data_IF_421980198669
#
_entry.id   IF_421980198669
#
_cell.length_a   1.000
_cell.length_b   1.000
_cell.length_c   1.000
_cell.angle_alpha   90.00
_cell.angle_beta   90.00
_cell.angle_gamma   90.00
#
_symmetry.space_group_name_H-M   'P 1'
#
loop_
_entity.id
_entity.type
_entity.pdbx_description
1 polymer ?
#
# COMPACT_ATOMS: atom_id res chain seq x y z
N UNK A 1 -8.39 25.02 10.69
CA UNK A 1 -8.76 23.52 10.86
C UNK A 1 -7.45 23.15 11.76
N UNK A 2 -7.28 22.87 12.96
CA UNK A 2 -6.08 22.08 13.51
C UNK A 2 -5.89 20.88 12.55
N UNK A 3 -5.00 20.09 11.93
CA UNK A 3 -4.86 19.22 10.91
C UNK A 3 -4.97 18.08 11.45
N UNK A 4 -5.57 16.88 11.08
CA UNK A 4 -5.44 15.66 11.70
C UNK A 4 -4.05 15.50 11.65
N UNK A 5 -3.42 14.29 12.63
CA UNK A 5 -1.78 14.17 12.60
C UNK A 5 -1.51 12.75 11.62
N UNK A 6 -0.89 12.72 10.64
CA UNK A 6 -0.65 12.21 9.32
C UNK A 6 -0.59 10.46 10.37
N UNK A 7 -0.67 9.61 9.76
CA UNK A 7 -0.42 8.39 9.93
C UNK A 7 0.94 7.81 9.56
N UNK A 8 1.46 6.70 10.05
CA UNK A 8 2.54 6.36 9.68
C UNK A 8 2.33 4.41 9.61
N UNK A 9 2.28 4.27 8.67
CA UNK A 9 1.77 2.73 8.16
C UNK A 9 3.48 2.16 7.87
N UNK A 10 3.30 0.71 7.48
CA UNK A 10 4.00 -0.34 7.16
C UNK A 10 3.04 -1.16 6.33
N UNK A 11 3.82 -1.43 4.81
CA UNK A 11 3.61 -2.63 4.56
C UNK A 11 4.02 -3.88 4.54
N UNK A 12 3.67 -5.15 4.51
CA UNK A 12 4.58 -6.33 4.79
C UNK A 12 3.65 -7.22 3.83
N UNK A 13 4.44 -8.47 3.17
CA UNK A 13 4.12 -9.25 2.50
C UNK A 13 4.46 -10.71 3.14
N UNK A 14 3.35 -11.88 2.84
CA UNK A 14 3.68 -12.97 3.16
C UNK A 14 5.02 -13.74 2.55
N UNK A 15 5.98 -14.31 3.60
CA UNK A 15 7.26 -15.16 3.36
C UNK A 15 7.10 -16.07 1.79
N UNK A 16 7.96 -16.10 0.96
CA UNK A 16 8.03 -17.34 -0.16
C UNK A 16 7.80 -18.64 1.07
N UNK A 17 7.19 -19.70 0.16
CA UNK A 17 7.09 -20.97 1.16
C UNK A 17 8.82 -21.40 1.63
N UNK A 18 9.92 -21.32 0.86
CA UNK A 18 11.04 -21.26 0.62
C UNK A 18 11.90 -21.14 1.77
N UNK A 19 11.68 -19.43 2.33
CA UNK A 19 11.96 -18.92 3.05
C UNK A 19 11.62 -19.42 4.89
N UNK A 20 10.85 -19.26 4.85
CA UNK A 20 9.91 -20.18 6.21
C UNK A 20 9.63 -18.70 6.82
N UNK A 21 8.41 -19.13 8.34
CA UNK A 21 7.94 -17.66 8.69
C UNK A 21 8.93 -17.07 9.82
N UNK A 22 10.16 -17.89 10.04
CA UNK A 22 10.89 -17.37 10.93
C UNK A 22 11.44 -15.90 10.82
N UNK A 23 11.61 -15.35 9.60
CA UNK A 23 12.20 -14.15 9.52
C UNK A 23 11.11 -13.30 9.22
N UNK A 24 10.09 -13.43 8.74
CA UNK A 24 8.79 -12.09 8.80
C UNK A 24 8.57 -12.28 10.24
N UNK A 25 8.14 -12.97 10.95
CA UNK A 25 8.05 -13.02 12.42
C UNK A 25 9.34 -12.25 13.18
N UNK A 26 10.80 -12.33 13.05
CA UNK A 26 11.45 -11.47 13.14
C UNK A 26 11.17 -10.08 12.97
N UNK A 27 11.13 -9.55 11.82
CA UNK A 27 11.07 -8.28 11.04
C UNK A 27 9.76 -7.48 11.25
N UNK A 28 8.60 -8.18 11.88
CA UNK A 28 7.52 -7.57 12.82
C UNK A 28 7.81 -7.40 13.76
N UNK A 29 8.20 -8.25 14.75
CA UNK A 29 8.64 -7.87 16.04
C UNK A 29 9.93 -6.47 16.10
N UNK A 30 10.71 -6.59 15.15
CA UNK A 30 11.37 -5.42 14.86
C UNK A 30 10.73 -4.23 14.20
N UNK A 31 9.55 -3.94 13.72
CA UNK A 31 8.11 -3.22 13.31
C UNK A 31 7.67 -3.18 14.34
N UNK A 32 7.40 -3.53 14.99
CA UNK A 32 6.35 -3.35 16.68
C UNK A 32 6.92 -2.31 17.19
N UNK A 33 8.30 -2.56 17.55
CA UNK A 33 8.76 -1.19 18.23
C UNK A 33 8.81 0.16 17.57
N UNK A 34 8.42 0.33 16.89
CA UNK A 34 7.95 1.76 15.98
C UNK A 34 6.83 2.46 15.73
N UNK A 35 6.03 1.45 16.34
CA UNK A 35 4.39 1.91 17.09
C UNK A 35 3.68 2.48 15.83
N UNK A 36 3.77 1.66 14.33
CA UNK A 36 2.66 1.81 13.40
C UNK A 36 1.27 2.02 13.58
N UNK A 37 0.84 2.71 12.83
CA UNK A 37 -0.91 3.07 13.15
C UNK A 37 -1.19 1.80 12.83
N UNK A 38 -1.13 1.28 11.66
CA UNK A 38 -1.42 0.56 11.25
C UNK A 38 -0.04 -0.45 10.39
N UNK A 39 -0.23 -2.05 10.21
CA UNK A 39 0.47 -2.86 9.41
C UNK A 39 -0.79 -3.72 8.29
N UNK A 40 -0.41 -3.31 6.47
CA UNK A 40 -0.68 -3.87 6.20
C UNK A 40 -0.36 -5.08 5.40
N UNK A 41 -1.23 -6.25 5.21
CA UNK A 41 -0.66 -7.44 4.98
C UNK A 41 -0.91 -7.65 3.75
N UNK A 42 0.18 -7.85 2.37
CA UNK A 42 -0.40 -7.99 1.41
C UNK A 42 -0.83 -10.17 1.05
N UNK A 43 -1.32 -9.96 -0.38
CA UNK A 43 -1.55 -11.14 -0.76
C UNK A 43 -0.92 -11.55 -1.86
N UNK A 44 -0.12 -12.51 -1.54
CA UNK A 44 0.86 -12.69 -3.39
C UNK A 44 0.27 -13.51 -4.50
N UNK A 45 0.22 -12.94 -5.34
CA UNK A 45 0.07 -12.96 -6.52
C UNK A 45 -0.23 -14.69 -7.18
N UNK A 46 1.25 -15.24 -6.38
CA UNK A 46 1.32 -16.80 -7.05
C UNK A 46 0.43 -17.75 -6.04
N UNK A 47 -0.39 -17.23 -4.60
CA UNK A 47 -0.38 -17.91 -3.98
C UNK A 47 -2.23 -17.64 -3.55
N UNK A 48 -3.10 -17.98 -4.61
CA UNK A 48 -4.53 -17.89 -4.72
C UNK A 48 -5.07 -18.84 -3.29
N UNK A 49 -4.18 -19.13 -1.87
CA UNK A 49 -4.51 -19.41 -0.91
C UNK A 49 -4.64 -17.99 -0.06
N UNK A 50 -5.57 -17.35 0.00
CA UNK A 50 -5.50 -15.95 0.82
C UNK A 50 -5.64 -16.20 2.71
N UNK A 51 -6.38 -17.51 2.94
CA UNK A 51 -6.09 -17.88 4.16
C UNK A 51 -5.14 -18.43 4.88
N UNK A 52 -4.32 -19.28 3.76
CA UNK A 52 -2.95 -19.85 4.27
C UNK A 52 -1.70 -18.42 4.50
N UNK A 53 -1.99 -17.56 3.90
CA UNK A 53 -1.05 -16.66 4.20
C UNK A 53 -1.48 -15.39 4.33
N UNK A 54 -2.31 -14.82 3.95
CA UNK A 54 -3.05 -13.11 4.22
C UNK A 54 -3.22 -13.35 5.79
N UNK A 55 -4.14 -14.06 5.56
CA UNK A 55 -5.44 -14.57 7.30
C UNK A 55 -4.68 -14.75 8.21
N UNK A 56 -3.56 -15.64 8.09
CA UNK A 56 -2.42 -16.37 8.81
C UNK A 56 -1.36 -15.42 9.18
N UNK A 57 -1.24 -14.47 8.43
CA UNK A 57 0.09 -13.17 9.42
C UNK A 57 -1.10 -12.24 9.48
N UNK A 58 -1.90 -11.22 9.04
CA UNK A 58 -3.10 -10.30 9.64
C UNK A 58 -3.13 -11.41 10.98
N UNK A 59 -3.50 -12.07 11.17
CA UNK A 59 -3.80 -12.77 12.44
C UNK A 59 -2.23 -12.84 13.58
N UNK A 60 -1.35 -13.01 13.00
CA UNK A 60 0.02 -12.96 13.97
C UNK A 60 0.04 -11.23 14.12
N UNK A 61 0.13 -10.46 13.41
CA UNK A 61 0.11 -8.85 13.45
C UNK A 61 -0.80 -8.22 14.69
N UNK A 62 -2.26 -8.77 14.29
CA UNK A 62 -3.85 -8.42 15.30
C UNK A 62 -3.52 -8.72 16.45
N UNK A 63 -3.29 -9.65 16.48
CA UNK A 63 -3.91 -10.86 18.41
C UNK A 63 -2.43 -10.93 18.89
N UNK A 64 -0.85 -11.25 18.13
CA UNK A 64 0.28 -10.95 18.78
C UNK A 64 0.97 -9.91 18.78
N UNK A 65 0.82 -9.34 18.25
CA UNK A 65 1.92 -7.89 17.87
C UNK A 65 0.73 -6.61 18.43
N UNK A 66 -0.84 -6.83 18.54
CA UNK A 66 -1.43 -6.14 19.26
C UNK A 66 -1.36 -4.81 17.92
N UNK A 67 -1.21 -4.61 16.68
CA UNK A 67 -1.14 -3.88 15.62
C UNK A 67 -2.38 -3.91 14.67
N UNK A 68 -2.89 -2.48 14.72
CA UNK A 68 -4.38 -2.27 13.60
C UNK A 68 -3.92 -2.71 12.31
N UNK A 69 -4.55 -3.71 11.68
CA UNK A 69 -4.05 -4.48 10.65
C UNK A 69 -5.03 -4.38 9.05
N UNK A 70 -4.72 -4.08 8.20
CA UNK A 70 -5.48 -4.23 6.65
C UNK A 70 -5.10 -5.40 6.19
N UNK A 71 -5.91 -6.05 5.79
CA UNK A 71 -5.82 -7.32 4.87
C UNK A 71 -6.05 -7.30 3.66
N UNK A 72 -4.65 -7.41 2.53
CA UNK A 72 -5.30 -7.23 0.95
C UNK A 72 -6.14 -8.55 0.55
N UNK A 73 -6.99 -7.87 -0.48
CA UNK A 73 -7.63 -8.85 -0.95
C UNK A 73 -8.12 -8.76 -2.42
N UNK A 74 -7.02 -9.40 -3.37
CA UNK A 74 -7.44 -9.34 -4.59
C UNK A 74 -8.64 -10.44 -5.04
N UNK A 75 -9.20 -9.84 -5.97
CA UNK A 75 -9.95 -10.67 -6.22
C UNK A 75 -10.36 -11.49 -7.55
N UNK A 76 -9.58 -11.19 -8.16
CA UNK A 76 -9.06 -11.33 -9.91
C UNK A 76 -9.36 -13.07 -10.18
N UNK A 77 -9.03 -13.40 -8.85
CA UNK A 77 -8.77 -15.39 -9.03
C UNK A 77 -9.65 -15.85 -8.30
N UNK A 78 -10.46 -15.27 -7.45
CA UNK A 78 -11.42 -15.33 -6.19
C UNK A 78 -13.13 -15.79 -6.91
N UNK A 79 -13.79 -16.62 -6.47
CA UNK A 79 -15.33 -16.52 -6.52
C UNK A 79 -16.17 -15.74 -5.03
N UNK A 80 -17.36 -15.56 -5.50
CA UNK A 80 -17.41 -15.23 -4.46
C UNK A 80 -17.56 -15.51 -3.36
N UNK A 81 -17.78 -16.96 -3.26
CA UNK A 81 -18.28 -18.33 -2.33
C UNK A 81 -16.51 -18.44 -1.29
N UNK A 82 -15.15 -17.98 -2.01
CA UNK A 82 -14.22 -18.11 -1.60
C UNK A 82 -14.27 -16.48 -1.21
N UNK A 83 -14.13 -15.32 -1.48
CA UNK A 83 -14.66 -14.00 -0.82
C UNK A 83 -15.32 -13.99 0.52
N UNK A 84 -16.49 -14.81 0.70
CA UNK A 84 -17.34 -15.21 1.60
C UNK A 84 -16.53 -15.45 2.71
N UNK A 85 -15.55 -16.72 2.82
CA UNK A 85 -14.54 -17.56 3.46
C UNK A 85 -13.86 -16.53 3.76
N UNK A 86 -13.23 -16.14 3.17
CA UNK A 86 -11.75 -14.71 3.47
C UNK A 86 -12.38 -14.21 4.58
N UNK A 87 -13.27 -13.51 4.32
CA UNK A 87 -14.41 -12.33 4.73
C UNK A 87 -14.58 -13.15 6.48
N UNK A 88 -15.02 -14.24 6.54
CA UNK A 88 -15.92 -15.13 7.40
C UNK A 88 -14.57 -14.96 8.20
N UNK A 89 -13.27 -15.68 7.95
CA UNK A 89 -12.03 -16.01 8.35
C UNK A 89 -11.36 -14.80 9.09
N UNK A 90 -11.71 -13.38 8.45
CA UNK A 90 -10.84 -12.26 8.79
C UNK A 90 -11.74 -11.58 10.27
N UNK A 91 -12.96 -11.91 9.71
CA UNK A 91 -13.99 -11.50 11.03
C UNK A 91 -13.54 -12.50 11.94
N UNK A 92 -13.39 -13.74 12.44
CA UNK A 92 -13.04 -14.35 13.41
C UNK A 92 -11.63 -14.09 14.66
N UNK A 93 -10.77 -13.00 13.26
CA UNK A 93 -9.98 -12.76 13.89
C UNK A 93 -9.44 -11.60 14.30
N UNK A 94 -10.91 -10.59 14.57
CA UNK A 94 -10.70 -9.18 14.70
C UNK A 94 -10.36 -8.49 13.51
N UNK A 95 -10.26 -8.79 12.48
CA UNK A 95 -9.27 -7.98 11.44
C UNK A 95 -10.33 -7.58 10.50
N UNK A 96 -11.00 -6.30 10.47
CA UNK A 96 -12.58 -5.63 9.81
C UNK A 96 -11.77 -4.23 8.73
N UNK A 97 -10.65 -4.62 8.30
CA UNK A 97 -10.30 -3.16 7.70
C UNK A 97 -9.55 -4.53 6.11
N UNK A 98 -10.04 -4.02 5.17
CA UNK A 98 -9.58 -4.81 3.70
C UNK A 98 -9.17 -3.43 2.23
N UNK A 99 -8.09 -3.89 2.18
CA UNK A 99 -7.31 -2.94 0.66
C UNK A 99 -8.04 -3.95 -0.05
N UNK A 100 -9.47 -3.67 -0.75
CA UNK A 100 -9.95 -4.14 -2.03
C UNK A 100 -9.26 -3.78 -3.15
N UNK A 101 -8.56 -4.88 -4.05
CA UNK A 101 -7.93 -5.25 -4.95
C UNK A 101 -8.51 -6.06 -6.34
N UNK A 102 -8.57 -5.71 -7.50
CA UNK A 102 -8.55 -6.27 -8.32
C UNK A 102 -7.45 -7.64 -8.17
N UNK A 103 -6.33 -7.15 -7.96
CA UNK A 103 -5.01 -8.16 -8.66
C UNK A 103 -4.68 -7.82 -9.53
N UNK A 104 -3.40 -8.23 -9.86
CA UNK A 104 -2.56 -8.45 -11.12
C UNK A 104 -2.88 -9.66 -12.00
N UNK A 105 -3.38 -9.25 -13.51
CA UNK A 105 -3.42 -10.44 -14.38
C UNK A 105 -2.28 -11.26 -14.47
N UNK A 106 -2.29 -12.69 -14.06
CA UNK A 106 -0.94 -14.28 -13.91
C UNK A 106 -1.10 -13.93 -15.62
N UNK A 107 -0.07 -14.51 -16.26
CA UNK A 107 -0.01 -14.88 -17.76
C UNK A 107 -0.14 -16.50 -17.71
N UNK A 108 -1.26 -16.95 -18.46
CA UNK A 108 -1.78 -18.27 -18.15
C UNK A 108 -2.75 -18.67 -17.50
N UNK A 109 -3.48 -17.97 -16.45
CA UNK A 109 -4.82 -17.88 -15.88
C UNK A 109 -5.73 -17.37 -16.41
N UNK A 110 -6.77 -17.82 -16.56
CA UNK A 110 -8.14 -16.98 -16.71
C UNK A 110 -8.73 -16.87 -15.22
N UNK A 111 -8.50 -15.08 -15.07
CA UNK A 111 -9.17 -14.44 -13.54
C UNK A 111 -10.80 -15.08 -13.63
N UNK A 112 -11.25 -15.12 -12.74
CA UNK A 112 -13.08 -15.25 -12.77
C UNK A 112 -13.63 -14.63 -12.97
N UNK A 113 -15.04 -14.91 -13.23
CA UNK A 113 -16.40 -14.11 -13.58
C UNK A 113 -16.48 -13.14 -12.61
N UNK A 114 -16.44 -13.43 -11.35
CA UNK A 114 -16.99 -13.02 -10.24
C UNK A 114 -17.11 -11.48 -9.72
N UNK A 115 -15.51 -10.70 -9.96
CA UNK A 115 -15.29 -9.84 -9.88
C UNK A 115 -14.24 -9.23 -11.26
N UNK A 116 -14.88 -8.35 -11.76
CA UNK A 116 -14.01 -7.66 -12.91
C UNK A 116 -13.49 -6.52 -12.65
N UNK A 117 -13.10 -5.92 -11.45
CA UNK A 117 -13.19 -4.57 -11.51
C UNK A 117 -13.10 -4.51 -9.75
N UNK A 118 -12.08 -3.87 -9.01
CA UNK A 118 -12.15 -3.80 -7.38
C UNK A 118 -13.59 -3.19 -7.17
N UNK A 119 -14.16 -1.95 -7.84
CA UNK A 119 -15.55 -1.94 -7.48
C UNK A 119 -16.59 -2.86 -7.39
N UNK A 120 -16.18 -3.59 -7.72
CA UNK A 120 -17.04 -5.10 -8.08
C UNK A 120 -16.94 -5.27 -6.31
N UNK A 121 -15.65 -6.01 -6.07
CA UNK A 121 -15.69 -6.42 -4.34
C UNK A 121 -16.18 -5.37 -3.73
N UNK A 122 -15.67 -4.20 -3.38
CA UNK A 122 -16.08 -3.26 -2.81
C UNK A 122 -17.81 -3.38 -2.45
N UNK A 123 -18.80 -3.36 -3.71
CA UNK A 123 -19.85 -3.34 -3.68
C UNK A 123 -19.98 -4.63 -3.00
N UNK A 124 -19.59 -5.95 -3.69
CA UNK A 124 -20.23 -7.08 -2.82
C UNK A 124 -19.63 -7.04 -1.32
N UNK A 125 -18.70 -6.67 -0.75
CA UNK A 125 -18.04 -6.48 0.20
C UNK A 125 -19.48 -5.83 1.18
N UNK A 126 -19.29 -4.64 0.96
CA UNK A 126 -20.27 -3.36 1.48
C UNK A 126 -21.66 -4.83 1.71
N UNK A 127 -22.42 -5.01 0.74
CA UNK A 127 -24.00 -5.65 0.97
C UNK A 127 -23.70 -7.18 1.76
N UNK A 128 -22.52 -7.75 1.59
CA UNK A 128 -22.31 -8.90 2.46
C UNK A 128 -21.86 -8.40 3.66
N UNK A 129 -20.65 -8.21 4.04
CA UNK A 129 -20.26 -7.62 5.53
C UNK A 129 -19.95 -6.75 5.51
N UNK A 130 -21.26 -5.62 5.68
CA UNK A 130 -20.93 -4.11 6.16
C UNK A 130 -20.32 -3.79 6.98
N UNK A 131 -19.86 -4.57 7.77
CA UNK A 131 -18.75 -4.14 8.88
C UNK A 131 -17.45 -3.83 8.73
N UNK A 132 -17.17 -4.60 7.65
CA UNK A 132 -15.99 -4.22 6.92
C UNK A 132 -15.25 -2.68 6.85
N UNK A 133 -14.72 -2.34 6.71
CA UNK A 133 -13.87 -0.90 6.35
C UNK A 133 -13.24 -1.21 5.22
N UNK A 134 -13.30 -0.43 4.04
CA UNK A 134 -12.60 -0.85 2.49
C UNK A 134 -11.90 0.08 2.35
N UNK A 135 -10.58 0.14 2.17
CA UNK A 135 -9.69 1.05 1.76
C UNK A 135 -9.13 0.85 0.10
N UNK A 136 -9.24 1.38 -0.75
CA UNK A 136 -8.99 1.18 -2.33
C UNK A 136 -7.86 1.91 -2.73
N UNK A 137 -6.97 1.23 -3.91
CA UNK A 137 -5.44 1.75 -4.24
C UNK A 137 -6.34 2.78 -4.79
N UNK A 138 -5.31 3.74 -5.20
CA UNK A 138 -5.44 4.82 -6.39
C UNK A 138 -3.98 5.14 -7.09
N UNK A 139 -4.12 5.95 -7.62
CA UNK A 139 -2.78 6.15 -8.35
C UNK A 139 -2.26 7.98 -9.05
N UNK A 140 -1.39 8.38 -8.35
CA UNK A 140 -1.06 9.32 -8.64
C UNK A 140 -0.94 9.78 -10.21
N UNK A 141 -0.07 8.89 -10.79
CA UNK A 141 0.27 8.94 -12.56
C UNK A 141 -0.93 8.36 -13.34
N UNK A 142 -1.95 8.22 -12.94
CA UNK A 142 -2.67 7.28 -13.81
C UNK A 142 -2.27 5.72 -13.99
N UNK A 143 -3.68 5.18 -13.30
CA UNK A 143 -3.43 3.55 -13.82
C UNK A 143 -3.02 3.32 -15.39
N UNK A 144 -2.01 2.43 -15.57
CA UNK A 144 -1.37 1.48 -16.54
C UNK A 144 -3.06 1.37 -17.55
N UNK A 145 -4.08 0.70 -17.56
CA UNK A 145 -5.29 -0.08 -18.43
C UNK A 145 -6.25 1.48 -18.04
N UNK A 146 -6.08 2.88 -17.70
CA UNK A 146 -6.81 3.99 -17.52
C UNK A 146 -6.67 4.54 -19.26
N UNK A 147 -7.55 5.08 -19.78
CA UNK A 147 -6.78 6.07 -21.66
C UNK A 147 -6.44 7.22 -21.31
N UNK A 148 -7.06 7.84 -19.57
CA UNK A 148 -6.76 9.28 -18.98
C UNK A 148 -6.80 9.27 -17.96
N UNK A 149 -5.96 10.37 -17.74
CA UNK A 149 -6.40 10.97 -15.65
C UNK A 149 -7.80 11.04 -16.01
N UNK A 150 -8.86 11.99 -16.64
CA UNK A 150 -10.24 11.69 -16.35
C UNK A 150 -11.04 10.82 -16.23
N UNK A 151 -10.36 9.58 -16.75
CA UNK A 151 -10.90 8.11 -17.14
C UNK A 151 -10.62 7.19 -15.68
N UNK A 152 -9.58 7.99 -15.35
CA UNK A 152 -8.92 7.00 -13.98
C UNK A 152 -9.55 7.97 -12.83
N UNK A 153 -9.75 8.97 -12.77
CA UNK A 153 -10.49 9.54 -11.55
C UNK A 153 -11.92 9.32 -11.61
N UNK A 154 -12.56 9.14 -12.35
CA UNK A 154 -13.85 8.59 -12.61
C UNK A 154 -14.17 7.37 -12.37
N UNK A 155 -12.97 6.47 -12.06
CA UNK A 155 -13.04 5.14 -11.75
C UNK A 155 -12.70 4.75 -10.77
N UNK A 156 -11.84 5.98 -10.24
CA UNK A 156 -12.09 6.37 -8.80
C UNK A 156 -12.80 6.47 -8.12
N UNK A 157 -13.84 7.39 -8.43
CA UNK A 157 -15.12 8.31 -7.97
C UNK A 157 -16.02 6.76 -7.37
N UNK A 158 -16.16 5.88 -8.62
CA UNK A 158 -17.21 4.98 -8.37
C UNK A 158 -16.64 3.96 -7.37
N UNK A 159 -15.52 3.95 -7.35
CA UNK A 159 -14.87 2.97 -6.29
C UNK A 159 -15.40 3.84 -4.88
N UNK A 160 -14.76 4.85 -4.46
CA UNK A 160 -14.99 5.66 -3.58
C UNK A 160 -16.92 5.59 -3.38
N UNK A 161 -17.60 5.38 -4.18
CA UNK A 161 -19.10 5.80 -4.10
C UNK A 161 -19.76 4.37 -4.17
N UNK A 162 -18.81 3.86 -4.55
CA UNK A 162 -19.37 1.93 -3.72
C UNK A 162 -19.03 1.65 -2.51
N UNK A 163 -18.51 2.38 -1.78
CA UNK A 163 -17.87 2.50 -0.40
C UNK A 163 -16.67 2.13 0.18
N UNK A 164 -15.52 2.59 -0.66
CA UNK A 164 -14.47 3.01 -0.24
C UNK A 164 -14.03 4.51 1.00
N UNK A 165 -13.96 4.04 2.34
CA UNK A 165 -13.59 5.36 3.37
C UNK A 165 -12.39 5.92 3.38
N UNK A 166 -11.15 5.20 2.79
CA UNK A 166 -10.05 5.70 2.49
C UNK A 166 -9.29 4.77 1.21
N UNK A 167 -8.51 5.54 0.88
CA UNK A 167 -7.40 5.73 -0.40
C UNK A 167 -5.82 5.44 0.10
N UNK A 168 -5.30 4.53 -0.57
CA UNK A 168 -3.81 4.18 -0.25
C UNK A 168 -3.51 4.52 -2.28
N UNK A 169 -1.98 5.10 -2.55
CA UNK A 169 -1.91 5.18 -3.36
C UNK A 169 -0.78 4.16 -4.31
N UNK A 170 -0.43 4.12 -4.91
CA UNK A 170 0.76 3.31 -5.56
C UNK A 170 2.26 4.45 -5.29
N UNK A 171 2.68 3.94 -5.36
CA UNK A 171 4.22 4.56 -5.15
C UNK A 171 4.27 5.22 -6.15
N UNK A 172 5.09 6.28 -5.77
CA UNK A 172 5.68 7.53 -7.05
C UNK A 172 6.45 8.46 -6.03
N UNK A 173 7.42 9.01 -6.99
CA UNK A 173 8.66 9.58 -6.76
C UNK A 173 8.49 11.36 -6.71
N UNK A 174 7.38 11.80 -7.51
CA UNK A 174 7.38 13.21 -7.85
C UNK A 174 5.80 13.49 -7.16
N UNK A 175 6.38 14.25 -5.98
CA UNK A 175 5.05 14.70 -5.06
C UNK A 175 4.09 15.81 -5.52
N UNK A 176 4.79 16.46 -6.66
CA UNK A 176 3.97 17.34 -7.44
C UNK A 176 2.66 16.59 -8.41
N UNK A 177 2.87 15.56 -8.93
CA UNK A 177 2.05 14.34 -9.12
C UNK A 177 1.28 13.70 -7.89
N UNK A 178 1.41 13.58 -6.95
CA UNK A 178 0.62 13.81 -5.76
C UNK A 178 -0.58 14.72 -5.23
N UNK A 179 0.14 15.86 -5.51
CA UNK A 179 -0.86 16.97 -5.30
C UNK A 179 -1.70 17.38 -6.41
N UNK A 180 -1.67 17.28 -7.54
CA UNK A 180 -1.92 17.68 -8.70
C UNK A 180 -3.46 16.17 -8.95
N UNK A 181 -2.77 14.94 -8.12
CA UNK A 181 -3.72 14.10 -8.22
C UNK A 181 -5.03 14.56 -7.26
N UNK A 182 -4.73 14.92 -5.41
CA UNK A 182 -5.54 15.51 -4.55
C UNK A 182 -6.57 16.61 -5.49
N UNK A 183 -5.65 17.14 -6.01
CA UNK A 183 -6.49 18.56 -6.41
C UNK A 183 -7.73 17.52 -7.82
N UNK A 184 -7.46 16.62 -8.29
CA UNK A 184 -8.34 16.41 -9.38
C UNK A 184 -9.49 15.22 -8.37
N UNK A 185 -8.82 14.81 -7.22
CA UNK A 185 -10.00 14.33 -6.36
C UNK A 185 -11.03 15.04 -5.77
N UNK A 186 -10.63 16.32 -5.57
CA UNK A 186 -11.29 16.85 -4.77
C UNK A 186 -12.25 17.74 -6.14
N UNK A 187 -11.61 18.32 -6.81
CA UNK A 187 -12.77 18.58 -8.33
C UNK A 187 -13.54 17.07 -8.67
N UNK A 188 -13.52 16.55 -8.15
CA UNK A 188 -14.56 14.89 -8.51
C UNK A 188 -15.09 14.66 -7.36
N UNK A 189 -15.11 15.56 -6.47
CA UNK A 189 -16.01 14.97 -5.12
C UNK A 189 -15.82 13.48 -4.51
N UNK A 190 -14.09 13.53 -4.21
CA UNK A 190 -13.31 12.36 -3.70
C UNK A 190 -12.89 12.92 -2.42
N UNK A 191 -13.80 12.75 -1.22
CA UNK A 191 -13.33 13.48 -0.52
C UNK A 191 -12.51 12.63 0.82
N UNK A 192 -12.39 11.62 0.48
CA UNK A 192 -11.86 10.42 1.34
C UNK A 192 -10.30 10.24 1.77
N UNK A 193 -10.11 10.39 3.11
CA UNK A 193 -8.57 10.63 3.08
C UNK A 193 -7.32 10.01 2.25
N UNK A 194 -6.65 10.28 2.09
CA UNK A 194 -5.36 10.07 0.82
C UNK A 194 -3.97 9.35 0.87
N UNK A 195 -4.26 7.76 1.15
CA UNK A 195 -2.34 7.34 2.61
C UNK A 195 -1.60 7.56 1.60
N UNK A 196 -0.17 8.09 1.08
CA UNK A 196 0.80 8.61 0.62
C UNK A 196 1.97 7.28 0.20
N UNK A 197 1.77 6.27 -1.06
CA UNK A 197 2.44 4.92 -0.82
C UNK A 197 4.39 5.62 -0.96
N UNK A 198 5.13 5.54 -0.05
CA UNK A 198 6.23 5.60 -0.34
C UNK A 198 7.30 4.59 -0.32
N UNK A 199 8.06 4.33 -1.42
CA UNK A 199 8.84 3.65 -1.58
C UNK A 199 10.42 3.50 -1.38
N UNK A 200 11.02 3.44 -0.10
CA UNK A 200 12.61 3.67 -0.52
C UNK A 200 13.44 2.47 -1.50
N UNK A 201 13.96 3.26 -2.38
CA UNK A 201 15.11 2.35 -3.25
C UNK A 201 16.32 2.34 -2.09
N UNK A 202 16.68 1.14 -2.29
CA UNK A 202 17.79 0.73 -1.21
C UNK A 202 19.11 -0.05 -2.11
N UNK A 203 18.84 -0.49 -3.18
CA UNK A 203 19.63 -1.12 -4.06
C UNK A 203 19.06 -1.22 -5.56
N UNK A 204 19.94 -1.47 -6.52
CA UNK A 204 19.88 -1.86 -7.79
C UNK A 204 18.82 -2.67 -8.51
N UNK A 205 18.55 -3.34 -8.00
CA UNK A 205 17.74 -4.87 -8.36
C UNK A 205 16.30 -4.35 -7.92
N UNK A 206 16.04 -3.91 -6.81
CA UNK A 206 14.79 -3.04 -6.79
C UNK A 206 14.35 -2.03 -8.03
N UNK A 207 15.25 -1.13 -7.75
CA UNK A 207 15.60 0.15 -8.73
C UNK A 207 15.14 -0.58 -10.37
N UNK A 208 15.87 -1.29 -11.11
CA UNK A 208 15.45 -1.98 -12.11
C UNK A 208 14.01 -3.11 -12.39
N UNK A 209 13.73 -3.18 -11.22
CA UNK A 209 12.43 -4.11 -11.05
C UNK A 209 10.95 -2.86 -10.94
N UNK A 210 11.48 -2.20 -10.61
CA UNK A 210 10.66 -0.53 -10.65
C UNK A 210 10.47 -0.37 -12.00
N UNK A 211 12.07 0.22 -12.44
CA UNK A 211 11.48 0.46 -14.34
C UNK A 211 11.07 -0.32 -15.28
N UNK A 212 11.00 -2.23 -14.50
CA UNK A 212 10.00 -3.18 -15.53
C UNK A 212 8.65 -3.35 -15.12
N UNK A 213 8.39 -2.98 -14.01
CA UNK A 213 6.81 -3.22 -13.57
C UNK A 213 6.08 -1.89 -13.67
N UNK A 214 6.61 -0.91 -13.55
CA UNK A 214 6.02 0.33 -13.21
C UNK A 214 5.98 1.25 -14.06
N UNK A 215 5.30 0.93 -15.37
CA UNK A 215 6.07 1.79 -16.60
C UNK A 215 5.66 3.27 -16.67
N UNK A 216 4.27 3.57 -15.98
CA UNK A 216 3.73 4.39 -15.63
C UNK A 216 4.07 5.63 -14.66
N UNK A 217 5.46 4.94 -14.06
CA UNK A 217 6.05 5.90 -12.94
C UNK A 217 6.70 6.85 -13.50
N UNK A 218 6.89 7.52 -13.36
CA UNK A 218 7.97 9.02 -13.55
C UNK A 218 8.84 9.27 -13.11
N UNK A 219 9.63 9.13 -12.86
CA UNK A 219 11.50 9.60 -12.19
C UNK A 219 11.76 10.69 -12.43
N UNK A 220 11.72 11.52 -11.29
CA UNK A 220 12.35 13.15 -11.69
C UNK A 220 13.80 12.89 -11.92
N UNK A 221 14.27 14.52 -12.07
CA UNK A 221 15.55 14.37 -12.28
C UNK A 221 16.72 13.97 -11.79
N UNK A 222 16.36 14.68 -10.14
CA UNK A 222 17.34 14.57 -8.83
C UNK A 222 17.09 12.85 -8.46
N UNK A 223 16.19 12.11 -8.90
CA UNK A 223 16.28 10.25 -8.64
C UNK A 223 17.03 9.96 -9.33
N UNK A 224 16.69 9.73 -10.75
CA UNK A 224 17.85 9.30 -12.27
C UNK A 224 18.87 9.74 -11.60
N UNK A 225 19.60 10.74 -10.88
CA UNK A 225 21.09 11.17 -11.19
C UNK A 225 21.44 10.37 -10.08
N UNK A 226 20.73 10.13 -9.08
CA UNK A 226 20.71 8.93 -8.15
C UNK A 226 20.89 7.91 -8.37
N UNK A 227 20.64 7.22 -8.97
CA UNK A 227 20.22 5.97 -9.68
C UNK A 227 21.37 5.92 -10.64
N UNK A 228 21.92 6.68 -11.54
CA UNK A 228 22.83 6.72 -12.55
C UNK A 228 24.61 6.70 -11.25
N UNK A 229 24.59 7.44 -10.63
CA UNK A 229 25.81 8.13 -9.77
C UNK A 229 25.80 6.83 -9.17
N UNK A 230 25.18 6.16 -8.59
CA UNK A 230 25.39 5.27 -7.50
C UNK A 230 25.15 3.77 -8.36
N UNK A 231 24.61 3.50 -9.33
CA UNK A 231 24.64 2.42 -9.95
C UNK A 231 25.90 1.19 -9.25
N UNK A 232 27.33 1.27 -8.94
CA UNK A 232 28.16 0.64 -8.71
C UNK A 232 28.42 0.51 -7.58
N UNK A 233 27.73 1.42 -6.27
CA UNK A 233 28.19 1.57 -5.32
C UNK A 233 27.14 1.76 -4.18
N UNK A 234 26.56 0.04 -3.54
CA UNK A 234 25.29 -0.29 -3.16
C UNK A 234 25.17 0.68 -1.81
N UNK A 235 26.71 0.83 -1.14
CA UNK A 235 26.43 1.86 0.51
C UNK A 235 25.55 3.11 -0.56
N UNK A 236 26.51 3.97 -1.02
CA UNK A 236 26.20 5.53 -1.23
C UNK A 236 24.48 5.61 -2.05
N UNK A 237 23.97 4.57 -2.91
CA UNK A 237 22.68 4.26 -3.57
C UNK A 237 21.57 3.79 -2.33
N UNK A 238 22.03 2.86 -1.14
CA UNK A 238 21.39 3.22 0.04
C UNK A 238 21.19 4.32 0.77
N UNK A 239 22.16 4.45 0.91
CA UNK A 239 21.76 6.09 1.70
C UNK A 239 21.09 7.25 1.06
N UNK A 240 21.83 7.42 0.14
CA UNK A 240 21.11 8.26 -1.17
C UNK A 240 19.46 8.40 -1.66
N UNK A 241 18.86 7.07 -1.42
CA UNK A 241 17.30 6.31 -1.54
C UNK A 241 16.74 6.80 -0.56
N UNK A 242 17.49 6.01 0.82
CA UNK A 242 16.69 6.74 1.78
C UNK A 242 16.74 8.08 2.26
N UNK A 243 17.57 8.90 1.81
CA UNK A 243 17.21 10.42 2.11
C UNK A 243 16.41 10.96 1.07
N UNK A 244 16.07 10.44 -0.42
CA UNK A 244 14.97 10.86 -0.69
C UNK A 244 13.49 10.28 -0.45
N UNK A 245 13.60 9.11 -0.03
CA UNK A 245 12.46 8.77 0.81
C UNK A 245 11.78 9.83 2.18
N UNK A 246 12.89 10.02 2.90
CA UNK A 246 12.83 11.43 3.71
C UNK A 246 12.69 12.80 3.54
N UNK A 247 13.11 12.97 2.42
CA UNK A 247 12.64 14.43 1.62
C UNK A 247 11.77 14.47 1.09
N UNK A 248 10.75 13.08 0.70
CA UNK A 248 9.66 13.41 -0.31
C UNK A 248 8.33 13.23 1.29
N UNK A 249 8.56 12.48 2.46
CA UNK A 249 7.87 12.56 3.56
C UNK A 249 7.76 13.52 4.49
N UNK A 250 9.06 14.16 4.53
CA UNK A 250 9.08 15.88 4.81
C UNK A 250 7.98 16.41 4.21
N UNK A 251 8.22 16.51 2.89
CA UNK A 251 7.51 17.67 2.25
C UNK A 251 5.80 17.22 2.15
N UNK A 252 5.48 15.95 1.82
CA UNK A 252 4.23 15.55 1.88
C UNK A 252 3.36 15.91 3.42
N UNK A 253 3.80 15.59 4.57
CA UNK A 253 3.56 15.62 5.63
C UNK A 253 2.97 17.39 6.04
N UNK A 254 4.88 18.35 5.43
CA UNK A 254 4.60 19.36 6.00
C UNK A 254 3.03 20.16 4.69
N UNK A 255 3.04 19.60 3.91
CA UNK A 255 1.67 20.18 3.05
C UNK A 255 0.15 18.79 3.59
N UNK A 256 0.07 18.65 4.75
CA UNK A 256 -1.31 18.18 5.49
C UNK A 256 -2.01 16.83 4.76
N UNK A 257 -0.82 15.81 4.22
CA UNK A 257 -1.04 14.57 3.85
C UNK A 257 -1.35 14.01 5.31
N UNK A 258 -2.98 13.00 4.42
CA UNK A 258 -3.39 11.81 5.27
C UNK A 258 -2.52 11.10 6.56
N UNK A 259 -1.56 10.89 5.76
CA UNK A 259 -0.98 9.24 6.03
C UNK A 259 0.09 9.08 5.06
N UNK A 260 1.43 8.28 5.78
CA UNK A 260 2.52 8.01 5.12
C UNK A 260 2.42 6.43 5.12
N UNK A 261 2.32 6.03 3.65
CA UNK A 261 2.14 4.10 4.09
C UNK A 261 3.67 3.40 2.87
N UNK A 262 4.63 3.37 4.00
CA UNK A 262 5.69 2.76 3.39
C UNK A 262 6.19 1.48 2.90
N UNK A 263 6.36 0.86 2.01
CA UNK A 263 6.25 -0.06 1.16
C UNK A 263 7.73 -0.98 1.53
N UNK A 264 7.90 -1.16 2.82
CA UNK A 264 8.85 -1.86 3.57
C UNK A 264 9.98 -2.97 2.75
N UNK A 265 9.18 -3.74 1.88
CA UNK A 265 9.73 -5.06 1.32
C UNK A 265 9.95 -5.71 2.57
N UNK A 266 9.84 -5.87 3.41
CA UNK A 266 9.82 -6.88 4.27
C UNK A 266 11.45 -6.71 5.38
N UNK A 267 11.60 -5.11 5.41
CA UNK A 267 13.43 -4.83 5.58
C UNK A 267 13.21 -3.74 6.75
N UNK A 268 12.77 -4.52 7.88
CA UNK A 268 13.21 -3.50 9.38
C UNK A 268 13.99 -2.52 9.46
N UNK A 269 15.19 -2.51 8.94
CA UNK A 269 15.90 -1.59 8.85
C UNK A 269 15.50 -0.40 8.29
N UNK A 270 14.99 -0.91 7.17
CA UNK A 270 14.48 0.38 6.11
C UNK A 270 14.03 0.91 7.03
N UNK A 271 12.44 0.09 7.47
CA UNK A 271 11.78 1.31 8.07
C UNK A 271 12.33 2.04 9.54
N UNK A 272 12.65 1.29 10.56
CA UNK A 272 13.77 2.34 11.52
C UNK A 272 14.00 3.27 10.97
N UNK A 273 15.22 3.47 9.54
CA UNK A 273 16.07 4.42 10.06
C UNK A 273 14.70 4.93 8.99
N UNK A 274 14.00 5.63 8.35
CA UNK A 274 12.90 6.45 7.65
C UNK A 274 12.20 6.63 9.16
N UNK A 275 11.87 5.75 10.02
CA UNK A 275 11.10 6.23 11.08
C UNK A 275 11.82 7.32 12.49
N UNK A 276 13.20 6.79 12.53
CA UNK A 276 14.34 7.55 13.12
C UNK A 276 13.99 8.64 12.42
N UNK A 277 14.41 8.69 11.16
CA UNK A 277 14.24 10.27 10.83
C UNK A 277 12.90 11.64 10.52
N UNK A 278 11.89 10.66 10.73
CA UNK A 278 10.80 11.41 10.54
C UNK A 278 9.61 11.06 11.12
N UNK A 279 9.66 11.21 12.81
CA UNK A 279 8.82 9.99 13.50
C UNK A 279 8.53 11.68 14.18
N UNK A 280 8.90 12.60 14.47
CA UNK A 280 8.45 13.41 14.94
C UNK A 280 7.40 14.49 14.48
N UNK A 281 7.35 14.17 13.50
CA UNK A 281 6.71 14.05 12.00
C UNK A 281 5.10 14.17 12.61
N UNK A 282 5.12 12.92 12.64
CA UNK A 282 3.41 11.98 13.17
C UNK A 282 3.34 11.79 14.71
N UNK A 283 3.51 13.19 15.01
CA UNK A 283 3.23 13.51 16.73
C UNK A 283 2.05 14.58 16.84
N UNK A 284 1.60 14.62 17.39
CA UNK A 284 0.49 15.18 17.94
C UNK A 284 1.63 16.70 18.76
N UNK A 285 1.50 18.00 18.28
CA UNK A 285 1.76 19.06 19.00
C UNK A 285 0.85 19.30 19.76
N UNK A 286 0.90 18.94 20.82
CA UNK A 286 -0.11 19.31 22.54
C UNK A 286 0.22 21.13 22.42
#
# INVERSE_FOLDING_TARGET
MIGQTPSLSFEIFPPKPEVGNEKIIQTLDEMQGLAPHFISVTCSNNNLNVEETTVKLANHVRNELHIPTIAHLPAAYLTKEKVRSVLHSLDEIGVHQILALRGDIINGLSPKEDFKYATDLVSFIKEEAPQFDIIGACYPEVHPESPNSVSDIKNLKKKVDAGCSTLVTQLFFDNEAFYNFQEKCSLADIEVPIIAGIMPIINRNQALRLLKTCENIRLPRKFKAILEKYEHNPESLRAAGLAYAVDQIVDLVTNDVAGVHLYTMNNAETARTIHQATHSLFKHYS
#
